data_IF_632083683340
#
_entry.id   IF_632083683340
#
_cell.length_a   1.000
_cell.length_b   1.000
_cell.length_c   1.000
_cell.angle_alpha   90.00
_cell.angle_beta   90.00
_cell.angle_gamma   90.00
#
_symmetry.space_group_name_H-M   'P 1'
#
loop_
_entity.id
_entity.type
_entity.pdbx_description
1 polymer ?
#
# COMPACT_ATOMS: atom_id res chain seq x y z
N UNK A 1 27.66 14.94 -1.28
CA UNK A 1 28.89 13.06 -1.50
C UNK A 1 29.19 12.63 -2.94
N UNK A 2 29.50 12.55 -3.68
CA UNK A 2 29.77 12.48 -5.26
C UNK A 2 29.28 10.74 -4.96
N UNK A 3 28.60 10.82 -6.32
CA UNK A 3 27.91 9.72 -6.73
C UNK A 3 29.18 8.74 -7.40
N UNK A 4 30.00 7.74 -7.06
CA UNK A 4 31.07 7.39 -8.17
C UNK A 4 30.53 6.36 -9.36
N UNK A 5 30.49 7.07 -10.42
CA UNK A 5 30.44 6.85 -11.56
C UNK A 5 31.50 5.34 -11.99
N UNK A 6 30.86 4.65 -11.89
CA UNK A 6 31.67 3.53 -12.64
C UNK A 6 31.42 3.16 -14.02
N UNK A 7 32.20 3.46 -14.78
CA UNK A 7 32.11 3.29 -16.49
C UNK A 7 32.69 1.97 -16.82
N UNK A 8 31.85 0.95 -16.80
CA UNK A 8 31.36 -0.33 -17.72
C UNK A 8 30.60 0.15 -19.19
N UNK A 9 31.81 -0.40 -20.11
CA UNK A 9 30.84 -0.42 -21.24
C UNK A 9 29.44 0.39 -21.94
N UNK A 10 29.81 1.92 -21.71
CA UNK A 10 28.94 2.49 -23.02
C UNK A 10 27.18 2.39 -22.86
N UNK A 11 26.63 1.70 -22.02
CA UNK A 11 25.35 1.53 -21.80
C UNK A 11 25.38 2.37 -20.21
N UNK A 12 24.46 3.41 -20.31
CA UNK A 12 23.96 4.09 -18.83
C UNK A 12 23.29 2.71 -18.44
N UNK A 13 23.78 2.77 -17.51
CA UNK A 13 22.08 1.54 -17.02
C UNK A 13 21.39 2.46 -16.06
N UNK A 14 20.55 2.32 -16.48
CA UNK A 14 19.51 3.48 -15.22
C UNK A 14 19.30 2.09 -14.12
N UNK A 15 18.79 2.54 -12.99
CA UNK A 15 17.92 1.89 -11.73
C UNK A 15 16.63 1.16 -12.36
N UNK A 16 16.65 0.21 -11.42
CA UNK A 16 15.35 -0.94 -11.54
C UNK A 16 14.24 0.29 -11.21
N UNK A 17 13.31 0.37 -11.82
CA UNK A 17 12.08 0.71 -11.48
C UNK A 17 11.69 0.35 -9.82
N UNK A 18 11.69 -0.53 -9.02
CA UNK A 18 12.28 -1.06 -7.92
C UNK A 18 12.87 -0.58 -7.02
N UNK A 19 14.12 -0.57 -7.28
CA UNK A 19 15.23 0.29 -6.98
C UNK A 19 14.69 1.66 -6.59
N UNK A 20 14.22 2.41 -7.68
CA UNK A 20 13.50 3.82 -7.27
C UNK A 20 12.74 4.11 -6.34
N UNK A 21 12.00 3.16 -6.27
CA UNK A 21 10.66 3.10 -5.12
C UNK A 21 11.36 2.89 -4.08
N UNK A 22 12.59 1.87 -4.06
CA UNK A 22 12.82 1.71 -2.42
C UNK A 22 13.48 3.37 -1.97
N UNK A 23 14.45 3.92 -2.90
CA UNK A 23 15.46 5.02 -2.96
C UNK A 23 14.87 5.66 -2.57
N UNK A 24 13.72 6.49 -3.34
CA UNK A 24 12.55 7.27 -2.44
C UNK A 24 11.72 7.13 -1.66
N UNK A 25 11.15 5.78 -0.96
CA UNK A 25 11.12 6.02 0.40
C UNK A 25 12.35 6.26 1.25
N UNK A 26 13.37 5.43 1.61
CA UNK A 26 14.75 5.47 2.43
C UNK A 26 14.79 7.06 2.14
N UNK A 27 14.79 8.18 1.69
CA UNK A 27 15.28 9.36 1.27
C UNK A 27 13.85 10.30 2.05
N UNK A 28 12.37 9.58 1.80
CA UNK A 28 11.48 9.95 2.66
C UNK A 28 12.00 10.26 4.24
N UNK A 29 12.04 8.39 4.66
CA UNK A 29 12.32 8.43 6.03
C UNK A 29 13.45 9.01 6.43
N UNK A 30 14.62 9.48 5.62
CA UNK A 30 15.79 10.38 6.10
C UNK A 30 14.92 11.55 6.46
N UNK A 31 14.19 11.91 6.09
CA UNK A 31 13.44 13.52 6.05
C UNK A 31 12.85 13.86 6.94
N UNK A 32 12.02 12.65 7.61
CA UNK A 32 11.46 12.51 8.72
C UNK A 32 9.64 12.43 7.97
N UNK A 33 9.91 12.19 6.91
CA UNK A 33 8.22 11.97 6.29
C UNK A 33 7.89 10.59 7.02
N UNK A 34 6.49 10.66 7.39
CA UNK A 34 5.64 9.44 7.81
C UNK A 34 5.06 9.23 6.74
N UNK A 35 5.33 7.70 5.53
CA UNK A 35 4.60 7.65 4.37
C UNK A 35 3.38 7.10 4.60
N UNK A 36 3.09 6.63 5.11
CA UNK A 36 1.60 5.90 5.29
C UNK A 36 0.39 6.64 6.73
N UNK A 37 1.30 7.82 6.74
CA UNK A 37 0.43 8.69 7.93
C UNK A 37 -0.18 10.40 6.60
N UNK A 38 -1.46 10.31 6.37
CA UNK A 38 -2.34 11.15 5.60
C UNK A 38 -3.79 11.29 5.94
N UNK A 39 -3.95 12.39 6.33
CA UNK A 39 -5.06 12.85 6.17
C UNK A 39 -5.29 13.39 4.75
N UNK A 40 -6.75 12.61 4.31
CA UNK A 40 -7.16 13.00 2.83
C UNK A 40 -8.44 13.93 2.57
N UNK A 41 -8.11 14.62 2.15
CA UNK A 41 -9.29 15.95 1.83
C UNK A 41 -10.71 15.45 1.67
N UNK A 42 -10.26 14.30 0.51
CA UNK A 42 -11.01 13.39 0.11
C UNK A 42 -11.66 11.96 0.59
N UNK A 43 -12.50 11.70 0.92
CA UNK A 43 -12.65 10.22 1.55
C UNK A 43 -13.05 9.14 0.04
N UNK A 44 -12.54 8.34 0.32
CA UNK A 44 -12.27 7.23 -0.61
C UNK A 44 -10.51 6.54 -0.55
N UNK A 45 -10.78 5.48 -1.54
CA UNK A 45 -9.60 4.66 -1.58
C UNK A 45 -8.63 5.32 -3.37
N UNK A 46 -7.83 5.20 -3.02
CA UNK A 46 -7.11 5.70 -4.21
C UNK A 46 -7.27 5.29 -5.25
N UNK A 47 -7.79 6.13 -6.69
CA UNK A 47 -8.52 5.53 -7.63
C UNK A 47 -8.14 6.11 -9.18
N UNK A 48 -8.40 5.71 -10.68
CA UNK A 48 -7.52 6.18 -11.93
C UNK A 48 -9.19 6.79 -11.93
N UNK A 49 -8.67 8.11 -12.15
CA UNK A 49 -9.41 9.00 -12.62
C UNK A 49 -10.69 9.25 -14.18
N UNK A 50 -9.89 8.24 -14.78
CA UNK A 50 -10.11 8.15 -15.75
C UNK A 50 -11.49 6.72 -16.21
N UNK A 51 -10.96 5.72 -15.52
CA UNK A 51 -11.44 4.48 -15.37
C UNK A 51 -12.58 4.61 -14.22
N UNK A 52 -12.47 4.99 -12.79
CA UNK A 52 -12.86 5.12 -11.99
C UNK A 52 -12.56 4.14 -11.10
N UNK A 53 -12.01 3.07 -11.51
CA UNK A 53 -11.70 1.79 -10.86
C UNK A 53 -10.77 1.84 -9.25
N UNK A 54 -10.77 1.38 -8.39
CA UNK A 54 -9.85 1.74 -7.70
C UNK A 54 -8.38 0.55 -7.45
N UNK A 55 -7.36 1.64 -6.97
CA UNK A 55 -6.24 0.81 -6.75
C UNK A 55 -6.21 -0.42 -5.83
N UNK A 56 -5.98 -1.88 -6.34
CA UNK A 56 -5.62 -3.17 -5.50
C UNK A 56 -4.60 -3.31 -5.32
N UNK A 57 -4.87 -4.94 -3.95
CA UNK A 57 -3.36 -4.93 -3.69
C UNK A 57 -2.60 -4.01 -3.11
N UNK A 58 -0.84 -4.42 -3.48
CA UNK A 58 0.21 -3.26 -2.13
C UNK A 58 -0.55 -1.96 -3.45
N UNK A 59 -0.96 -1.48 -4.40
CA UNK A 59 -0.79 -0.09 -4.90
C UNK A 59 -1.36 0.89 -3.58
N UNK A 60 -2.11 0.77 -3.36
CA UNK A 60 -2.73 2.07 -2.03
C UNK A 60 -1.63 2.22 -1.26
N UNK A 61 -0.66 1.28 -0.72
CA UNK A 61 0.17 1.33 0.10
C UNK A 61 1.36 2.50 -0.79
N UNK A 62 1.52 2.30 -2.14
CA UNK A 62 2.87 3.19 -2.70
C UNK A 62 2.20 4.04 -3.22
N UNK A 63 1.18 4.45 -3.36
CA UNK A 63 0.12 5.31 -3.84
C UNK A 63 0.22 6.72 -2.66
N UNK A 64 -0.11 6.25 -1.26
CA UNK A 64 0.28 6.71 0.06
C UNK A 64 1.43 7.12 -0.01
N UNK A 65 2.29 6.71 0.15
CA UNK A 65 3.74 6.76 0.06
C UNK A 65 4.15 7.56 -0.89
N UNK A 66 3.93 8.17 -1.80
CA UNK A 66 4.08 8.74 -2.94
C UNK A 66 3.47 10.52 -2.49
N UNK A 67 1.88 9.81 -2.14
CA UNK A 67 1.36 11.83 -2.11
C UNK A 67 1.50 12.12 -0.52
N UNK A 68 2.86 11.36 0.42
CA UNK A 68 3.26 11.95 1.83
C UNK A 68 4.28 12.51 1.04
N UNK A 69 5.04 12.32 0.20
CA UNK A 69 6.42 12.69 -0.24
C UNK A 69 5.90 13.81 -1.43
N UNK A 70 5.08 13.90 -1.86
CA UNK A 70 5.00 15.04 -2.88
C UNK A 70 3.67 15.69 -2.41
N UNK A 71 3.31 15.61 -1.38
CA UNK A 71 1.99 16.92 -1.13
C UNK A 71 1.16 16.78 -1.59
N UNK A 72 0.28 15.23 -2.45
CA UNK A 72 -0.44 15.43 -2.97
C UNK A 72 -1.88 15.01 -2.13
N UNK A 73 -2.92 16.00 -2.16
CA UNK A 73 -4.12 15.90 -1.27
C UNK A 73 -5.58 15.26 -1.79
N UNK A 74 -5.51 14.74 -3.10
CA UNK A 74 -6.38 13.75 -3.92
C UNK A 74 -5.90 12.22 -4.33
N UNK A 75 -6.64 11.11 -3.79
CA UNK A 75 -6.05 10.11 -4.17
C UNK A 75 -6.07 9.55 -5.25
N UNK A 76 -6.15 10.33 -6.72
CA UNK A 76 -6.34 10.56 -7.78
C UNK A 76 -5.51 10.37 -8.76
N UNK A 77 -5.19 9.64 -9.46
CA UNK A 77 -4.13 8.76 -10.55
C UNK A 77 -4.52 8.21 -11.69
N UNK A 78 -3.27 8.87 -12.92
CA UNK A 78 -3.80 8.41 -14.25
C UNK A 78 -2.32 7.78 -14.37
N UNK A 79 -2.60 7.21 -15.70
CA UNK A 79 -1.69 6.78 -16.68
C UNK A 79 -1.40 7.70 -17.61
N UNK A 80 0.22 8.05 -18.41
CA UNK A 80 0.60 9.18 -18.87
C UNK A 80 -0.06 8.89 -20.25
N UNK A 81 0.09 7.32 -20.59
CA UNK A 81 -0.45 7.15 -22.15
C UNK A 81 -2.37 7.41 -21.84
N UNK A 82 -2.95 7.24 -20.71
CA UNK A 82 -4.36 7.74 -20.89
C UNK A 82 -4.72 9.79 -20.63
N UNK A 83 -4.03 9.85 -19.75
CA UNK A 83 -3.87 11.40 -19.85
C UNK A 83 -3.76 11.95 -21.33
N UNK A 84 -2.78 11.47 -22.07
CA UNK A 84 -2.44 11.67 -23.13
C UNK A 84 -3.96 11.40 -24.70
N UNK A 85 -4.67 10.33 -24.23
CA UNK A 85 -6.03 9.90 -25.06
C UNK A 85 -6.85 11.23 -24.68
N UNK A 86 -6.65 11.46 -23.25
CA UNK A 86 -7.52 13.05 -22.91
C UNK A 86 -7.64 14.31 -23.66
N UNK A 87 -6.32 14.31 -24.37
CA UNK A 87 -5.96 15.67 -24.67
C UNK A 87 -4.81 16.42 -23.24
N UNK A 88 -4.42 15.21 -22.29
CA UNK A 88 -3.90 16.14 -21.21
C UNK A 88 -2.42 15.61 -21.31
N UNK A 89 -1.95 16.33 -20.74
CA UNK A 89 -0.42 16.02 -20.23
C UNK A 89 0.10 16.32 -18.85
N UNK A 90 1.05 15.64 -18.02
CA UNK A 90 1.63 16.18 -17.18
C UNK A 90 2.57 17.39 -17.24
N UNK A 91 2.02 18.25 -16.29
CA UNK A 91 3.10 19.14 -15.96
C UNK A 91 4.87 19.46 -15.86
N UNK A 92 5.17 20.38 -16.43
CA UNK A 92 6.48 20.46 -16.10
C UNK A 92 7.28 19.88 -15.15
N UNK A 93 8.12 19.46 -15.39
CA UNK A 93 8.68 18.64 -13.91
C UNK A 93 8.29 17.78 -13.01
N UNK A 94 7.10 17.15 -13.10
CA UNK A 94 6.10 16.68 -12.46
C UNK A 94 6.99 15.41 -12.27
N UNK A 95 6.76 14.46 -11.42
CA UNK A 95 7.43 13.44 -11.36
C UNK A 95 6.31 12.46 -11.01
N UNK A 96 6.17 10.84 -11.59
CA UNK A 96 5.09 10.03 -11.55
C UNK A 96 5.25 9.23 -10.52
N UNK A 97 4.30 8.82 -9.64
CA UNK A 97 4.59 7.97 -9.15
C UNK A 97 4.75 6.34 -9.69
N UNK A 98 5.08 5.48 -8.91
CA UNK A 98 5.01 3.85 -9.43
C UNK A 98 4.48 3.03 -8.75
N UNK A 99 3.60 2.57 -9.48
CA UNK A 99 2.44 0.95 -9.20
C UNK A 99 3.02 -0.39 -9.66
N UNK A 100 3.04 -1.48 -8.91
CA UNK A 100 2.66 -2.71 -9.60
C UNK A 100 1.75 -3.54 -10.67
N UNK A 101 1.92 -3.33 -11.52
CA UNK A 101 1.24 -3.90 -12.10
C UNK A 101 0.85 -5.51 -12.54
N UNK A 102 0.09 -6.64 -11.82
CA UNK A 102 0.48 -7.87 -12.33
C UNK A 102 0.22 -8.36 -14.05
N UNK A 103 1.52 -9.08 -14.31
CA UNK A 103 1.00 -9.66 -15.19
C UNK A 103 1.17 -11.37 -15.63
N UNK A 104 0.27 -11.92 -15.89
CA UNK A 104 0.61 -13.57 -16.10
C UNK A 104 1.11 -13.63 -17.51
N UNK A 105 2.62 -14.51 -16.80
CA UNK A 105 3.33 -14.83 -18.25
C UNK A 105 3.32 -16.53 -18.18
N UNK A 106 3.28 -16.95 -19.27
CA UNK A 106 2.98 -18.83 -19.60
C UNK A 106 4.54 -18.72 -20.07
N UNK A 107 4.63 -20.45 -20.07
CA UNK A 107 6.23 -20.90 -20.34
C UNK A 107 6.02 -22.17 -20.37
N UNK A 108 7.05 -22.70 -21.89
CA UNK A 108 6.63 -23.82 -21.80
C UNK A 108 7.59 -24.92 -21.37
N UNK A 109 6.32 -26.08 -20.70
CA UNK A 109 6.88 -26.66 -19.75
C UNK A 109 7.75 -28.13 -20.56
N UNK A 110 8.80 -28.20 -19.72
CA UNK A 110 9.83 -29.48 -20.77
C UNK A 110 9.39 -30.45 -20.99
N UNK A 111 8.09 -31.23 -20.01
CA UNK A 111 7.14 -32.27 -20.33
C UNK A 111 6.13 -31.88 -21.49
N UNK A 112 5.95 -32.99 -22.29
CA UNK A 112 4.43 -32.71 -23.53
C UNK A 112 3.75 -33.49 -22.67
N UNK A 113 2.39 -32.96 -24.04
CA UNK A 113 1.21 -33.97 -22.84
C UNK A 113 1.31 -35.80 -23.85
N UNK A 114 1.02 -36.65 -23.47
CA UNK A 114 0.32 -37.65 -23.88
C UNK A 114 0.12 -37.91 -25.63
N UNK A 115 0.05 -36.71 -26.40
CA UNK A 115 -0.42 -36.67 -27.23
C UNK A 115 1.21 -36.06 -28.34
N UNK A 116 2.16 -35.61 -27.41
CA UNK A 116 3.39 -34.95 -27.87
C UNK A 116 3.38 -33.02 -28.10
N UNK A 117 2.38 -33.24 -27.49
CA UNK A 117 2.02 -31.59 -27.59
C UNK A 117 2.74 -30.70 -26.11
N UNK A 118 3.13 -29.57 -26.63
CA UNK A 118 3.57 -28.47 -25.64
C UNK A 118 2.66 -28.08 -24.64
N UNK A 119 3.10 -28.25 -23.69
CA UNK A 119 2.38 -27.75 -22.36
C UNK A 119 2.98 -26.41 -21.61
N UNK A 120 2.20 -25.43 -21.24
CA UNK A 120 2.15 -24.93 -21.12
C UNK A 120 1.77 -24.55 -19.04
N UNK A 121 3.22 -23.91 -18.49
CA UNK A 121 2.57 -23.14 -17.23
C UNK A 121 2.35 -21.71 -16.84
N UNK A 122 2.05 -21.10 -16.34
CA UNK A 122 2.09 -19.68 -15.86
C UNK A 122 2.24 -19.38 -14.58
N UNK A 123 2.86 -18.37 -14.69
CA UNK A 123 3.38 -17.94 -13.45
C UNK A 123 2.65 -15.90 -13.50
N UNK A 124 2.74 -16.21 -11.92
CA UNK A 124 2.61 -14.16 -12.23
C UNK A 124 3.68 -13.57 -12.20
N UNK A 125 3.74 -12.43 -12.76
CA UNK A 125 5.28 -11.61 -12.57
C UNK A 125 4.47 -9.88 -12.57
N UNK A 126 4.99 -8.99 -11.70
CA UNK A 126 4.60 -7.53 -12.15
C UNK A 126 5.81 -7.02 -12.70
N UNK A 127 5.24 -5.78 -13.16
CA UNK A 127 5.51 -4.89 -14.02
C UNK A 127 5.55 -3.48 -13.15
N UNK A 128 6.59 -2.68 -12.94
CA UNK A 128 6.78 -1.20 -12.89
C UNK A 128 5.94 -0.43 -13.41
N UNK A 129 4.78 0.52 -13.32
CA UNK A 129 4.15 1.24 -14.03
C UNK A 129 4.11 3.05 -13.33
N UNK A 130 4.22 3.69 -14.39
CA UNK A 130 4.39 5.11 -13.95
C UNK A 130 3.10 5.27 -14.26
N UNK A 131 2.50 5.93 -13.18
CA UNK A 131 1.04 6.85 -12.83
C UNK A 131 1.62 7.92 -12.33
N UNK A 132 0.21 9.21 -12.75
CA UNK A 132 0.29 11.06 -11.95
C UNK A 132 -0.58 11.31 -11.47
N UNK A 133 -0.14 11.99 -10.77
CA UNK A 133 -1.63 12.60 -9.44
C UNK A 133 -2.42 13.66 -10.68
N UNK A 134 -3.41 13.53 -10.17
CA UNK A 134 -4.38 14.50 -10.90
C UNK A 134 -4.20 16.47 -11.16
N UNK A 135 -3.19 16.15 -9.77
CA UNK A 135 -2.59 17.62 -9.26
C UNK A 135 -1.49 18.14 -10.41
N UNK A 136 -0.94 16.99 -11.05
CA UNK A 136 0.31 17.28 -11.91
C UNK A 136 0.19 17.22 -13.07
N UNK A 137 -1.21 16.97 -13.51
CA UNK A 137 -1.74 16.98 -15.18
C UNK A 137 -2.25 18.28 -15.16
N UNK A 138 -2.32 18.72 -16.54
CA UNK A 138 -3.01 19.91 -17.28
C UNK A 138 -3.96 19.19 -18.38
N UNK A 139 -4.74 19.88 -18.89
CA UNK A 139 -5.15 19.89 -20.46
C UNK A 139 -4.74 20.93 -21.30
N UNK A 140 -3.98 20.24 -22.83
CA UNK A 140 -3.61 20.91 -23.78
C UNK A 140 -4.03 21.95 -24.24
N UNK A 141 -5.47 22.07 -23.82
CA UNK A 141 -6.86 23.32 -24.36
C UNK A 141 -7.83 23.15 -22.95
N UNK A 142 -8.84 23.85 -23.57
CA UNK A 142 -10.09 24.56 -22.51
C UNK A 142 -10.69 23.28 -22.35
N UNK A 143 -11.40 22.83 -23.48
CA UNK A 143 -12.10 21.17 -23.29
C UNK A 143 -11.01 20.55 -22.63
N UNK A 144 -9.83 19.63 -22.65
CA UNK A 144 -9.13 19.04 -22.08
C UNK A 144 -9.51 19.37 -20.85
N UNK A 145 -8.97 20.23 -20.52
CA UNK A 145 -8.77 21.06 -18.61
C UNK A 145 -10.35 20.40 -17.97
N UNK A 146 -11.21 21.51 -18.74
CA UNK A 146 -12.90 20.62 -18.64
C UNK A 146 -13.17 19.18 -18.55
N UNK A 147 -12.84 18.65 -19.50
CA UNK A 147 -13.34 17.36 -19.21
C UNK A 147 -12.39 16.57 -17.79
N UNK A 148 -11.35 16.77 -18.00
CA UNK A 148 -10.51 16.40 -16.50
C UNK A 148 -11.18 16.82 -15.00
N UNK A 149 -11.32 17.88 -15.55
CA UNK A 149 -12.09 18.46 -14.19
C UNK A 149 -13.51 17.55 -13.66
N UNK A 150 -14.25 17.70 -14.74
CA UNK A 150 -15.84 16.99 -14.67
C UNK A 150 -15.79 15.44 -14.57
N UNK A 151 -14.00 14.93 -14.46
CA UNK A 151 -13.76 13.39 -13.82
C UNK A 151 -13.13 13.55 -12.51
N UNK A 152 -12.38 14.15 -12.07
CA UNK A 152 -12.44 14.64 -10.94
C UNK A 152 -13.32 14.98 -10.16
N UNK A 153 -14.42 16.02 -10.37
CA UNK A 153 -15.56 16.00 -9.81
C UNK A 153 -16.20 14.70 -9.51
N UNK A 154 -16.47 14.33 -10.64
CA UNK A 154 -17.52 12.43 -10.45
C UNK A 154 -17.34 11.80 -9.34
N UNK A 155 -15.66 11.74 -9.94
CA UNK A 155 -14.60 11.10 -8.57
C UNK A 155 -14.84 11.61 -6.98
N UNK A 156 -14.72 12.55 -6.67
CA UNK A 156 -15.28 13.24 -5.61
C UNK A 156 -16.65 12.90 -4.72
N UNK A 157 -17.33 13.54 -6.31
CA UNK A 157 -18.83 13.28 -5.59
C UNK A 157 -19.05 11.67 -5.65
N UNK A 158 -18.71 10.56 -5.77
CA UNK A 158 -19.01 9.49 -5.71
C UNK A 158 -18.51 8.79 -4.61
N UNK A 159 -17.14 9.66 -4.12
CA UNK A 159 -16.99 9.43 -2.79
C UNK A 159 -16.89 9.92 -1.25
N UNK A 160 -18.58 10.51 -1.38
CA UNK A 160 -19.75 10.77 -0.84
C UNK A 160 -19.40 10.21 0.94
N UNK A 161 -19.49 10.60 2.04
CA UNK A 161 -19.71 10.21 3.25
C UNK A 161 -20.70 8.71 3.41
N UNK A 162 -20.43 7.41 3.79
CA UNK A 162 -21.51 6.89 4.58
C UNK A 162 -21.42 7.73 5.68
N UNK A 163 -22.19 8.18 6.51
CA UNK A 163 -21.93 8.61 8.00
C UNK A 163 -20.94 8.05 8.79
N UNK A 164 -20.03 8.93 9.47
CA UNK A 164 -18.49 8.40 9.96
C UNK A 164 -18.99 6.88 10.93
N UNK A 165 -19.93 6.94 11.30
CA UNK A 165 -20.81 5.92 12.57
C UNK A 165 -20.76 4.92 11.78
N UNK A 166 -21.04 4.96 10.57
CA UNK A 166 -21.44 3.30 10.05
C UNK A 166 -20.05 2.91 9.42
N UNK A 167 -19.37 4.09 8.87
CA UNK A 167 -17.95 3.21 8.44
C UNK A 167 -17.53 2.55 9.47
N UNK A 168 -17.51 2.92 10.55
CA UNK A 168 -16.88 2.65 11.91
C UNK A 168 -17.24 1.27 12.52
N UNK A 169 -18.61 1.78 12.52
CA UNK A 169 -19.04 -0.13 12.98
C UNK A 169 -18.88 -0.82 11.62
N UNK A 170 -19.21 -1.02 10.68
CA UNK A 170 -18.92 -1.94 9.41
C UNK A 170 -17.18 -2.67 9.61
N UNK A 171 -16.53 -1.23 9.85
CA UNK A 171 -14.69 -1.50 10.13
C UNK A 171 -14.76 -2.62 10.99
N UNK A 172 -15.63 -1.80 12.22
CA UNK A 172 -15.42 -3.04 13.34
C UNK A 172 -16.09 -4.25 13.43
N UNK A 173 -16.97 -4.30 12.75
CA UNK A 173 -17.90 -5.40 12.52
C UNK A 173 -17.01 -6.62 11.86
N UNK A 174 -16.20 -6.19 11.02
CA UNK A 174 -15.34 -6.82 10.31
C UNK A 174 -14.13 -7.73 11.27
N UNK A 175 -13.43 -6.78 11.51
CA UNK A 175 -12.43 -6.79 12.71
C UNK A 175 -12.70 -7.39 13.77
N UNK A 176 -14.04 -7.47 14.35
CA UNK A 176 -14.44 -8.66 14.99
C UNK A 176 -14.53 -9.95 14.62
N UNK A 177 -14.87 -10.39 13.53
CA UNK A 177 -14.95 -11.93 12.96
C UNK A 177 -13.64 -12.31 13.17
N UNK A 178 -12.51 -11.64 13.15
CA UNK A 178 -11.05 -12.16 13.47
C UNK A 178 -10.70 -12.30 14.72
N UNK A 179 -11.93 -12.04 15.48
CA UNK A 179 -11.92 -12.58 16.98
C UNK A 179 -12.18 -14.01 17.43
N UNK A 180 -12.57 -14.50 16.32
CA UNK A 180 -13.57 -15.81 16.29
C UNK A 180 -11.94 -16.67 15.62
N UNK A 181 -10.79 -16.10 15.15
CA UNK A 181 -9.71 -16.84 14.50
C UNK A 181 -8.65 -16.93 15.65
N UNK A 182 -8.32 -15.64 16.73
CA UNK A 182 -7.51 -15.30 17.33
C UNK A 182 -8.08 -14.55 18.65
N UNK A 183 -7.78 -15.29 20.23
CA UNK A 183 -8.17 -14.90 21.38
C UNK A 183 -7.93 -13.10 21.67
N UNK A 184 -8.98 -12.66 21.73
CA UNK A 184 -8.37 -11.22 21.75
C UNK A 184 -8.70 -10.85 23.33
N UNK A 185 -8.27 -10.42 24.16
CA UNK A 185 -8.27 -9.72 25.29
C UNK A 185 -7.87 -8.69 25.15
N UNK A 186 -9.21 -7.17 25.81
CA UNK A 186 -9.66 -6.10 25.62
C UNK A 186 -9.06 -5.50 27.47
N UNK A 187 -8.13 -5.53 27.61
CA UNK A 187 -7.26 -4.57 28.75
C UNK A 187 -5.97 -4.56 28.51
N UNK A 188 -5.61 -3.81 29.66
CA UNK A 188 -4.27 -3.51 30.26
C UNK A 188 -3.86 -1.83 29.32
N UNK A 189 -2.88 -1.18 28.91
CA UNK A 189 -2.17 -0.15 28.85
C UNK A 189 -1.45 -0.45 27.62
N UNK A 190 -1.14 -1.41 26.37
CA UNK A 190 -0.31 -1.90 25.44
C UNK A 190 -0.85 -2.51 24.80
N UNK A 191 -1.01 -2.00 23.49
CA UNK A 191 -1.55 -3.47 22.62
C UNK A 191 -0.42 -4.56 22.00
N UNK A 192 -0.47 -5.55 21.80
CA UNK A 192 0.52 -6.69 21.54
C UNK A 192 0.14 -7.99 20.49
N UNK A 193 0.71 -8.82 19.84
CA UNK A 193 0.23 -9.63 19.70
C UNK A 193 1.41 -10.78 20.53
N UNK A 194 0.40 -11.56 21.20
CA UNK A 194 1.35 -12.76 21.80
C UNK A 194 1.51 -14.13 20.93
N UNK A 195 2.71 -14.32 20.51
CA UNK A 195 2.57 -15.65 19.59
C UNK A 195 2.55 -17.39 20.20
N UNK A 196 3.30 -17.06 21.21
CA UNK A 196 3.36 -18.20 22.38
C UNK A 196 2.03 -18.65 22.87
N UNK A 197 0.84 -17.76 22.87
CA UNK A 197 -0.99 -18.08 23.59
C UNK A 197 -1.66 -18.12 22.60
N UNK A 198 -0.90 -16.98 21.00
CA UNK A 198 -1.77 -16.61 20.01
C UNK A 198 -2.73 -15.72 20.33
N UNK A 199 -2.77 -15.14 21.27
CA UNK A 199 -3.66 -14.03 21.78
C UNK A 199 -3.24 -12.75 21.42
N UNK A 200 -4.42 -12.12 20.86
CA UNK A 200 -3.74 -10.56 20.92
C UNK A 200 -4.51 -9.69 22.33
N UNK A 201 -4.22 -8.90 22.92
CA UNK A 201 -4.13 -7.76 23.81
C UNK A 201 -4.40 -6.54 22.95
N UNK A 202 -5.10 -6.13 23.63
CA UNK A 202 -5.31 -4.30 23.34
C UNK A 202 -5.94 -3.84 24.35
N UNK A 203 -6.08 -2.40 24.54
CA UNK A 203 -5.85 -1.76 25.39
C UNK A 203 -8.13 -1.53 24.98
N UNK A 204 -8.74 -1.12 26.41
CA UNK A 204 -10.36 -0.44 25.82
C UNK A 204 -10.28 0.32 25.22
N UNK A 205 -11.41 0.30 24.21
CA UNK A 205 -11.81 1.20 23.18
C UNK A 205 -11.69 2.67 23.50
N UNK A 206 -12.07 2.85 25.06
CA UNK A 206 -12.02 4.36 25.73
C UNK A 206 -11.11 5.05 26.30
N UNK A 207 -10.19 3.92 25.84
CA UNK A 207 -8.44 4.20 26.39
C UNK A 207 -7.66 4.96 25.03
N UNK A 208 -8.43 4.65 23.93
CA UNK A 208 -7.96 5.80 22.69
C UNK A 208 -8.28 7.08 22.48
N UNK A 209 -7.92 7.97 21.63
CA UNK A 209 -7.88 9.32 21.08
C UNK A 209 -9.35 9.24 20.52
N UNK A 210 -9.66 7.87 20.23
CA UNK A 210 -10.99 7.92 18.79
C UNK A 210 -11.08 6.60 18.51
N UNK A 211 -12.07 6.52 17.54
CA UNK A 211 -12.28 4.81 17.15
C UNK A 211 -11.48 4.33 16.13
N UNK A 212 -11.14 5.51 15.36
CA UNK A 212 -10.08 5.49 14.29
C UNK A 212 -8.89 4.79 14.86
N UNK A 213 -7.85 5.76 16.02
CA UNK A 213 -7.02 4.87 16.70
C UNK A 213 -7.27 3.67 16.79
N UNK A 214 -8.30 3.55 17.61
CA UNK A 214 -8.69 2.24 18.11
C UNK A 214 -8.70 1.19 17.57
N UNK A 215 -9.61 1.11 15.72
CA UNK A 215 -9.36 0.57 15.08
C UNK A 215 -8.06 0.12 14.30
N UNK A 216 -7.25 1.34 14.20
CA UNK A 216 -5.59 1.00 13.46
C UNK A 216 -4.60 0.15 14.29
N UNK A 217 -5.28 0.39 15.76
CA UNK A 217 -4.32 -0.38 16.61
C UNK A 217 -4.50 -2.03 16.68
N UNK A 218 -5.85 -2.22 16.43
CA UNK A 218 -5.94 -3.46 16.58
C UNK A 218 -6.00 -3.83 15.56
N UNK A 219 -6.07 -3.26 14.23
CA UNK A 219 -5.88 -3.81 12.75
C UNK A 219 -4.33 -4.44 12.63
N UNK A 220 -3.58 -3.36 13.10
CA UNK A 220 -1.70 -3.71 13.61
C UNK A 220 -1.89 -5.23 14.48
N UNK A 221 -2.79 -5.03 15.50
CA UNK A 221 -2.14 -6.38 16.21
C UNK A 221 -2.93 -7.85 15.26
N UNK A 222 -3.19 -7.47 14.74
CA UNK A 222 -4.47 -8.77 13.40
C UNK A 222 -3.85 -8.91 12.84
N UNK A 223 -2.98 -8.08 11.92
CA UNK A 223 -1.48 -8.36 11.15
C UNK A 223 -0.67 -8.83 12.14
N UNK A 224 -0.10 -9.06 12.42
CA UNK A 224 0.87 -9.81 13.72
C UNK A 224 0.17 -11.09 13.98
N UNK A 225 -0.61 -11.00 14.05
CA UNK A 225 -1.29 -12.46 14.62
C UNK A 225 -1.44 -13.58 13.12
N UNK A 226 -1.40 -12.50 12.01
CA UNK A 226 -1.42 -13.71 10.56
C UNK A 226 -0.14 -14.33 10.36
N UNK A 227 0.95 -14.08 11.54
CA UNK A 227 2.23 -15.19 11.03
C UNK A 227 2.53 -16.12 11.64
N UNK A 228 1.51 -16.82 13.20
CA UNK A 228 1.07 -17.68 13.37
C UNK A 228 1.70 -18.80 12.61
N UNK A 229 2.00 -19.66 12.76
CA UNK A 229 2.40 -20.86 11.71
C UNK A 229 0.70 -21.81 11.40
N UNK A 230 -0.21 -21.57 12.05
CA UNK A 230 -1.58 -22.23 11.95
C UNK A 230 -2.02 -21.31 10.62
N UNK A 231 -1.36 -20.10 10.27
CA UNK A 231 -2.00 -18.97 9.17
C UNK A 231 -1.44 -18.99 8.17
N UNK A 232 -0.62 -17.70 7.79
CA UNK A 232 0.82 -17.61 6.83
C UNK A 232 1.98 -17.66 7.15
N UNK A 233 2.42 -18.52 8.36
CA UNK A 233 3.60 -18.90 8.64
C UNK A 233 5.14 -18.08 8.70
N UNK A 234 5.10 -16.48 8.46
CA UNK A 234 5.86 -15.68 8.61
C UNK A 234 6.87 -15.33 9.52
N UNK A 235 7.42 -16.96 10.40
CA UNK A 235 8.50 -16.79 11.57
C UNK A 235 9.88 -16.61 11.30
N UNK A 236 10.23 -16.72 9.84
CA UNK A 236 11.50 -16.05 9.51
C UNK A 236 12.02 -14.60 8.86
N UNK A 237 11.04 -13.98 9.37
CA UNK A 237 11.09 -12.45 9.22
C UNK A 237 11.79 -12.23 10.56
N UNK A 238 12.99 -10.72 10.10
CA UNK A 238 12.91 -10.36 11.28
C UNK A 238 12.40 -9.28 11.54
N UNK A 239 12.87 -9.03 12.78
CA UNK A 239 11.27 -8.05 13.61
C UNK A 239 11.26 -6.94 12.81
N UNK A 240 12.45 -6.13 12.48
CA UNK A 240 11.98 -4.47 11.67
C UNK A 240 11.42 -5.31 10.02
N UNK A 241 11.36 -6.02 9.73
CA UNK A 241 10.74 -6.72 8.60
C UNK A 241 9.24 -6.73 9.13
N UNK A 242 8.93 -7.74 9.98
CA UNK A 242 7.72 -7.86 10.57
C UNK A 242 6.89 -6.80 11.07
N UNK A 243 7.60 -5.60 11.73
CA UNK A 243 6.63 -4.65 12.17
C UNK A 243 6.81 -3.64 10.64
N UNK A 244 7.32 -4.20 9.65
CA UNK A 244 6.58 -3.34 8.04
C UNK A 244 6.18 -4.20 7.76
N UNK A 245 5.66 -5.10 7.90
CA UNK A 245 4.36 -6.17 7.26
C UNK A 245 3.40 -5.53 8.02
N UNK A 246 3.45 -5.64 9.57
CA UNK A 246 2.51 -5.27 10.21
C UNK A 246 1.58 -3.34 9.84
N UNK A 247 2.56 -2.95 9.58
CA UNK A 247 2.44 -1.59 9.35
C UNK A 247 1.73 -1.58 7.94
N UNK A 248 2.31 -1.69 7.04
CA UNK A 248 1.33 -1.91 5.85
C UNK A 248 0.29 -2.25 5.69
N UNK A 249 0.21 -3.67 6.44
CA UNK A 249 -0.65 -4.17 6.61
C UNK A 249 -2.07 -3.53 7.00
N UNK A 250 -1.75 -3.18 8.31
CA UNK A 250 -2.78 -2.35 8.85
C UNK A 250 -3.39 -1.34 8.18
N UNK A 251 -2.27 -0.66 7.40
CA UNK A 251 -2.70 0.67 6.46
C UNK A 251 -3.47 -0.03 5.30
N UNK A 252 -3.03 -1.20 5.08
CA UNK A 252 -4.18 -1.80 3.56
C UNK A 252 -5.46 -2.27 4.17
N UNK A 253 -5.61 -2.59 5.41
CA UNK A 253 -7.19 -3.18 6.59
C UNK A 253 -7.75 -1.58 6.52
N UNK A 254 -7.24 -0.55 7.27
CA UNK A 254 -7.79 0.26 7.27
C UNK A 254 -8.11 1.52 5.59
N UNK A 255 -7.55 1.09 4.95
CA UNK A 255 -8.10 2.06 3.75
C UNK A 255 -8.91 1.23 2.85
N UNK A 256 -8.93 -0.35 2.76
CA UNK A 256 -10.08 -1.01 2.64
C UNK A 256 -12.06 -0.83 3.42
N UNK A 257 -11.47 -0.54 4.57
CA UNK A 257 -12.38 -0.12 5.47
C UNK A 257 -13.40 1.37 5.35
N UNK A 258 -12.21 2.30 4.48
CA UNK A 258 -11.91 3.25 4.07
C UNK A 258 -12.36 4.42 5.73
N UNK A 259 -11.06 4.10 6.49
CA UNK A 259 -10.86 4.25 8.01
C UNK A 259 -9.55 5.09 7.32
N UNK A 260 -9.43 6.91 7.96
CA UNK A 260 -8.95 7.57 7.23
C UNK A 260 -7.92 7.96 8.19
N UNK A 261 -7.77 7.41 9.22
CA UNK A 261 -6.63 7.82 10.16
C UNK A 261 -5.84 7.09 10.74
N UNK A 262 -4.66 6.59 10.99
CA UNK A 262 -3.26 5.90 11.51
C UNK A 262 -3.04 6.72 12.28
N UNK A 263 -3.32 6.02 13.73
CA UNK A 263 -2.63 7.07 14.70
C UNK A 263 -1.60 5.85 15.27
N UNK A 264 -0.46 5.62 14.71
CA UNK A 264 0.43 4.81 14.79
C UNK A 264 1.56 4.94 15.69
N UNK A 265 1.93 4.50 17.35
CA UNK A 265 2.22 5.11 18.12
C UNK A 265 3.70 4.45 17.81
N UNK A 266 4.99 5.46 18.27
CA UNK A 266 6.30 5.40 17.53
C UNK A 266 7.14 4.85 16.47
N UNK A 267 6.40 6.14 15.59
CA UNK A 267 7.38 5.75 14.36
C UNK A 267 9.07 6.27 14.07
N UNK A 268 9.46 6.56 14.60
CA UNK A 268 10.33 7.39 15.00
C UNK A 268 11.96 6.16 15.33
N UNK A 269 11.25 5.11 16.12
CA UNK A 269 11.89 4.02 16.58
C UNK A 269 11.82 3.08 15.44
N UNK A 270 10.97 2.53 14.40
CA UNK A 270 10.53 1.96 12.87
C UNK A 270 11.73 2.61 12.04
N UNK A 271 11.18 3.77 12.23
CA UNK A 271 12.30 5.07 10.62
C UNK A 271 14.06 4.56 10.77
N UNK A 272 14.35 4.56 12.15
CA UNK A 272 15.71 3.91 11.98
C UNK A 272 16.29 2.83 11.96
N UNK A 273 15.35 1.77 12.16
CA UNK A 273 15.42 0.08 11.54
C UNK A 273 15.13 0.01 10.34
N UNK A 274 14.24 0.49 9.42
CA UNK A 274 13.57 0.02 8.38
C UNK A 274 14.92 0.55 7.35
N UNK A 275 15.35 2.06 7.60
CA UNK A 275 16.38 2.37 6.69
C UNK A 275 17.57 1.47 6.43
N UNK A 276 17.95 1.16 7.22
CA UNK A 276 19.26 0.36 6.89
C UNK A 276 19.35 -1.24 6.80
N UNK A 277 17.89 -1.38 6.86
CA UNK A 277 17.35 -3.09 6.43
C UNK A 277 17.28 -2.71 4.80
N UNK A 278 16.46 -1.77 4.16
CA UNK A 278 16.00 -1.38 2.98
C UNK A 278 17.45 -1.28 2.11
N UNK A 279 18.44 -0.42 2.64
CA UNK A 279 19.46 -0.13 2.00
C UNK A 279 20.42 -1.39 1.78
N UNK A 280 19.88 -2.50 2.89
CA UNK A 280 21.21 -3.32 2.49
C UNK A 280 20.34 -4.73 1.55
N UNK A 281 19.12 -4.75 1.78
CA UNK A 281 18.42 -5.21 0.75
C UNK A 281 16.82 -4.82 0.14
N UNK A 282 16.93 -4.33 -0.74
CA UNK A 282 15.71 -3.47 -1.20
C UNK A 282 14.68 -4.54 -2.09
N UNK A 283 14.59 -5.39 -2.19
CA UNK A 283 13.64 -6.06 -2.10
C UNK A 283 13.12 -6.94 -0.74
N UNK A 284 13.34 -6.28 0.27
CA UNK A 284 12.45 -6.69 1.81
C UNK A 284 11.34 -5.57 1.13
N UNK A 285 11.08 -4.61 0.81
CA UNK A 285 9.86 -3.68 0.60
C UNK A 285 8.88 -4.66 -0.14
N UNK A 286 9.04 -5.41 -1.24
CA UNK A 286 8.26 -5.60 -1.56
C UNK A 286 7.88 -7.27 -1.02
N UNK A 287 8.47 -7.72 -0.95
CA UNK A 287 8.38 -8.78 0.31
C UNK A 287 7.32 -8.51 1.12
N UNK A 288 7.65 -7.85 1.94
CA UNK A 288 6.47 -7.00 3.19
C UNK A 288 5.36 -6.49 2.73
N UNK A 289 5.32 -5.90 1.26
CA UNK A 289 4.12 -5.40 0.53
C UNK A 289 3.02 -6.89 0.34
N UNK A 290 3.41 -7.73 0.00
CA UNK A 290 3.37 -8.85 -0.74
C UNK A 290 2.73 -9.84 0.78
N UNK A 291 3.11 -9.53 1.72
CA UNK A 291 2.71 -10.21 2.98
C UNK A 291 2.02 -9.41 3.59
N UNK A 292 2.09 -8.23 3.43
CA UNK A 292 1.32 -7.12 4.19
C UNK A 292 -0.37 -7.70 3.36
N UNK A 293 -0.69 -7.34 1.94
CA UNK A 293 -1.35 -7.42 1.34
C UNK A 293 -2.51 -9.01 1.64
N UNK A 294 -1.25 -10.17 1.91
CA UNK A 294 -1.72 -11.29 1.79
C UNK A 294 -2.70 -11.09 3.39
N UNK A 295 -1.84 -10.93 4.28
CA UNK A 295 -2.89 -10.68 5.76
C UNK A 295 -3.49 -10.24 5.60
N UNK A 296 -3.78 -8.82 4.97
CA UNK A 296 -4.94 -7.78 5.28
C UNK A 296 -6.27 -8.26 4.57
N UNK A 297 -5.99 -9.41 3.45
CA UNK A 297 -7.07 -10.12 2.75
C UNK A 297 -7.16 -11.05 3.26
N UNK A 298 -6.66 -11.66 4.86
CA UNK A 298 -7.37 -12.61 5.56
C UNK A 298 -7.66 -12.13 6.81
N UNK A 299 -7.66 -10.86 6.81
CA UNK A 299 -7.94 -10.20 8.34
C UNK A 299 -9.40 -9.99 7.86
N UNK A 300 -9.76 -9.07 7.13
CA UNK A 300 -10.97 -8.60 6.59
C UNK A 300 -11.95 -9.75 5.62
N UNK A 301 -11.37 -11.04 5.57
CA UNK A 301 -11.95 -11.68 4.88
C UNK A 301 -12.64 -11.68 3.34
N UNK A 302 -11.64 -11.23 2.50
CA UNK A 302 -11.82 -10.58 0.95
C UNK A 302 -10.11 -12.29 0.70
N UNK A 303 -10.67 -12.79 -0.25
CA UNK A 303 -10.09 -13.67 -0.91
C UNK A 303 -10.39 -13.46 -2.52
#
# INVERSE_FOLDING_TARGET
MTIMNVKMNGKKSYPKPEEVIVNDLIEALENGVSPWRKDWTVKGGFRNVLTQNEYKGSNPALLCMYSAIRGWHLPLFIGAGQAKSMGCLPKKGSKSARIMQPLQRSFELKEKDENGEAQFGSYMSYKCVPVFNVADIRGIDDDSERKLQELIDKAVLTSQPRELYQKLKDAHDRLFQWEKQVNTIKGGDRAYYRESSDEIVVPKRYNFKNDESYISTYAHECIHSTKHKKRLDRNNLSYAAEELVAELGAYLVCNRLHISNLDVQNHAAYLEAWCPMLKSDPKILFKSLANASKAADMVIGES
#
